data_IF_778647265962
#
_entry.id   IF_778647265962
#
_cell.length_a   1.000
_cell.length_b   1.000
_cell.length_c   1.000
_cell.angle_alpha   90.00
_cell.angle_beta   90.00
_cell.angle_gamma   90.00
#
_symmetry.space_group_name_H-M   'P 1'
#
loop_
_entity.id
_entity.type
_entity.pdbx_description
1 polymer ?
#
# COMPACT_ATOMS: atom_id res chain seq x y z
N UNK A 1 11.39 -1.29 -31.82
CA UNK A 1 10.36 -1.97 -30.46
C UNK A 1 10.77 -2.73 -29.63
N UNK A 2 10.22 -2.27 -28.44
CA UNK A 2 10.25 -3.07 -27.40
C UNK A 2 9.28 -4.62 -27.03
N UNK A 3 10.01 -5.30 -26.38
CA UNK A 3 9.25 -6.55 -26.12
C UNK A 3 7.46 -6.25 -25.97
N UNK A 4 7.33 -5.48 -25.31
CA UNK A 4 5.77 -4.66 -24.56
C UNK A 4 4.81 -4.24 -26.09
N UNK A 5 5.58 -3.49 -26.84
CA UNK A 5 5.27 -2.98 -28.36
C UNK A 5 4.89 -4.24 -29.70
N UNK A 6 5.88 -5.12 -29.38
CA UNK A 6 5.45 -6.63 -30.00
C UNK A 6 4.13 -6.91 -29.56
N UNK A 7 4.14 -7.69 -28.25
CA UNK A 7 3.06 -8.42 -27.42
C UNK A 7 1.77 -7.48 -27.47
N UNK A 8 1.92 -6.12 -27.77
CA UNK A 8 0.61 -5.40 -28.05
C UNK A 8 0.03 -5.59 -29.29
N UNK A 9 1.19 -5.65 -30.53
CA UNK A 9 0.92 -5.45 -31.73
C UNK A 9 -0.29 -7.16 -32.32
N UNK A 10 1.03 -8.23 -31.49
CA UNK A 10 0.31 -9.35 -31.77
C UNK A 10 -0.69 -9.82 -30.78
N UNK A 11 -1.27 -9.31 -30.26
CA UNK A 11 -2.00 -10.09 -29.13
C UNK A 11 -3.19 -9.19 -28.63
N UNK A 12 -3.14 -7.59 -29.45
CA UNK A 12 -3.88 -7.03 -29.13
C UNK A 12 -4.10 -5.94 -30.36
N UNK A 13 -4.38 -6.44 -31.67
CA UNK A 13 -4.26 -6.05 -32.84
C UNK A 13 -5.56 -4.39 -33.09
N UNK A 14 -6.46 -4.96 -32.53
CA UNK A 14 -7.74 -4.71 -32.25
C UNK A 14 -7.74 -3.47 -31.21
N UNK A 15 -6.82 -3.37 -30.26
CA UNK A 15 -6.95 -2.65 -28.88
C UNK A 15 -7.35 -3.83 -27.54
N UNK A 16 -7.66 -3.21 -26.57
CA UNK A 16 -7.94 -4.11 -25.27
C UNK A 16 -9.15 -3.96 -25.11
N UNK A 17 -9.91 -4.98 -24.26
CA UNK A 17 -11.33 -5.17 -23.86
C UNK A 17 -11.82 -5.04 -22.82
N UNK A 18 -12.46 -3.92 -22.69
CA UNK A 18 -12.62 -3.50 -21.35
C UNK A 18 -14.06 -4.02 -20.74
N UNK A 19 -13.99 -4.40 -19.34
CA UNK A 19 -15.18 -4.65 -18.61
C UNK A 19 -15.54 -3.85 -17.45
N UNK A 20 -16.76 -4.04 -16.69
CA UNK A 20 -16.95 -2.98 -15.54
C UNK A 20 -16.93 -4.79 -14.43
N UNK A 21 -16.54 -3.81 -13.23
CA UNK A 21 -16.22 -4.70 -12.29
C UNK A 21 -16.88 -5.88 -11.91
N UNK A 22 -18.21 -5.33 -11.94
CA UNK A 22 -19.70 -5.88 -11.12
C UNK A 22 -19.56 -7.39 -12.43
N UNK A 23 -19.52 -7.40 -13.95
CA UNK A 23 -19.10 -8.07 -14.64
C UNK A 23 -17.87 -9.49 -14.25
N UNK A 24 -16.67 -9.04 -13.30
CA UNK A 24 -15.75 -9.83 -13.30
C UNK A 24 -15.53 -10.33 -11.89
N UNK A 25 -16.46 -9.93 -11.32
CA UNK A 25 -16.33 -10.31 -9.40
C UNK A 25 -17.32 -10.01 -8.43
N UNK A 26 -16.83 -10.12 -7.30
CA UNK A 26 -18.02 -9.42 -6.64
C UNK A 26 -17.24 -8.71 -5.18
N UNK A 27 -18.01 -8.24 -4.91
CA UNK A 27 -17.34 -7.50 -3.36
C UNK A 27 -17.96 -7.77 -2.09
N UNK A 28 -16.91 -7.97 -1.28
CA UNK A 28 -17.17 -8.32 0.40
C UNK A 28 -16.79 -7.53 0.88
N UNK A 29 -17.70 -7.36 2.34
CA UNK A 29 -16.99 -6.94 3.28
C UNK A 29 -15.96 -7.16 4.29
N UNK A 30 -15.15 -6.29 5.64
CA UNK A 30 -14.40 -6.88 6.29
C UNK A 30 -14.63 -6.69 7.25
N UNK A 31 -14.43 -7.57 8.16
CA UNK A 31 -14.74 -8.31 10.15
C UNK A 31 -15.60 -7.24 10.12
N UNK A 32 -16.86 -8.20 10.50
CA UNK A 32 -18.52 -7.39 11.41
C UNK A 32 -18.35 -7.83 12.74
N UNK A 33 -18.62 -7.09 13.59
CA UNK A 33 -19.07 -7.49 14.84
C UNK A 33 -18.29 -7.74 16.01
N UNK A 34 -17.01 -7.09 15.52
CA UNK A 34 -15.83 -6.97 16.63
C UNK A 34 -15.75 -5.66 17.53
N UNK A 35 -15.38 -5.96 18.45
CA UNK A 35 -15.34 -5.18 19.78
C UNK A 35 -13.32 -4.49 19.50
N UNK A 36 -12.99 -3.41 20.49
CA UNK A 36 -11.47 -3.74 20.69
C UNK A 36 -10.61 -4.55 21.31
N UNK A 37 -11.58 -5.34 22.25
CA UNK A 37 -10.85 -6.46 23.28
C UNK A 37 -10.79 -7.56 22.25
N UNK A 38 -11.31 -8.16 21.17
CA UNK A 38 -11.06 -9.15 20.56
C UNK A 38 -9.88 -9.20 19.20
N UNK A 39 -8.95 -7.66 19.52
CA UNK A 39 -7.64 -7.16 18.88
C UNK A 39 -6.72 -7.12 19.83
N UNK A 40 -6.77 -7.72 21.03
CA UNK A 40 -5.70 -7.88 22.21
C UNK A 40 -4.92 -9.00 21.99
N UNK A 41 -5.66 -10.11 21.73
CA UNK A 41 -5.11 -12.07 22.18
C UNK A 41 -5.80 -12.45 21.24
N UNK A 42 -5.45 -11.55 19.81
CA UNK A 42 -6.18 -12.89 18.61
C UNK A 42 -5.70 -14.29 18.41
N UNK A 43 -6.65 -14.74 17.70
CA UNK A 43 -5.90 -16.30 17.21
C UNK A 43 -5.88 -16.53 15.58
N UNK A 44 -6.04 -15.10 14.98
CA UNK A 44 -6.07 -15.23 13.27
C UNK A 44 -5.47 -13.77 12.73
N UNK A 45 -4.70 -13.49 11.91
CA UNK A 45 -3.90 -13.05 10.91
C UNK A 45 -4.96 -11.76 10.74
N UNK A 46 -4.50 -10.78 11.07
CA UNK A 46 -5.66 -9.38 10.15
C UNK A 46 -4.95 -8.50 9.37
N UNK A 47 -5.72 -7.92 8.42
CA UNK A 47 -5.10 -7.00 7.24
C UNK A 47 -5.61 -5.44 8.10
N UNK A 48 -4.70 -4.36 8.67
CA UNK A 48 -5.45 -3.42 9.25
C UNK A 48 -5.56 -2.39 7.81
N UNK A 49 -6.49 -1.45 8.57
CA UNK A 49 -6.28 0.17 7.02
C UNK A 49 -5.06 0.59 6.90
N UNK A 50 -4.05 0.62 7.57
CA UNK A 50 -3.29 1.05 7.07
C UNK A 50 -2.50 0.23 5.99
N UNK A 51 -2.35 -1.25 6.22
CA UNK A 51 -1.75 -1.70 5.30
C UNK A 51 -2.42 -1.93 4.11
N UNK A 52 -3.44 -1.81 3.47
CA UNK A 52 -4.59 -1.81 2.84
C UNK A 52 -3.79 -0.50 2.00
N UNK A 53 -4.10 0.84 3.00
CA UNK A 53 -3.79 2.34 2.49
C UNK A 53 -2.25 1.92 1.59
N UNK A 54 -1.02 1.79 2.61
CA UNK A 54 -0.06 2.45 2.53
C UNK A 54 0.74 1.85 1.15
N UNK A 55 0.34 0.05 1.18
CA UNK A 55 1.02 -1.04 0.27
C UNK A 55 0.40 -1.05 -1.06
N UNK A 56 0.83 -1.47 -2.38
CA UNK A 56 0.29 -1.69 -3.51
C UNK A 56 -0.17 -3.31 -2.71
N UNK A 57 0.45 -4.01 -2.72
CA UNK A 57 0.92 -5.36 -2.12
C UNK A 57 0.44 -5.68 -0.80
N UNK A 58 0.06 -6.35 -0.35
CA UNK A 58 -0.51 -6.74 0.94
C UNK A 58 0.87 -7.50 1.77
N UNK A 59 1.19 -6.92 2.84
CA UNK A 59 2.36 -7.08 3.65
C UNK A 59 1.83 -8.12 4.70
N UNK A 60 2.73 -9.06 4.53
CA UNK A 60 2.10 -10.21 5.53
C UNK A 60 2.76 -10.67 6.86
N UNK A 61 3.99 -9.60 6.56
CA UNK A 61 5.07 -9.39 8.12
C UNK A 61 4.18 -8.47 8.98
N UNK A 62 3.24 -9.02 9.06
CA UNK A 62 1.96 -8.19 10.53
C UNK A 62 1.75 -9.22 11.48
N UNK A 63 1.78 -8.54 13.16
CA UNK A 63 1.51 -9.37 14.28
C UNK A 63 0.14 -8.79 14.40
N UNK A 64 -0.33 -8.39 13.60
CA UNK A 64 -2.23 -7.92 14.09
C UNK A 64 -2.69 -8.69 14.01
N UNK A 65 -3.30 -9.29 15.17
CA UNK A 65 -4.27 -10.18 15.09
C UNK A 65 -5.69 -9.90 15.68
N UNK A 66 -6.59 -11.01 15.24
CA UNK A 66 -7.99 -10.80 15.51
C UNK A 66 -8.95 -11.52 16.43
N UNK A 67 -9.94 -12.16 16.87
CA UNK A 67 -9.97 -12.66 18.01
C UNK A 67 -11.16 -13.68 17.02
N UNK A 68 -11.26 -14.76 16.64
CA UNK A 68 -12.19 -15.66 16.04
C UNK A 68 -12.72 -16.28 16.37
N UNK A 69 -13.97 -16.45 16.59
CA UNK A 69 -15.20 -17.69 17.24
C UNK A 69 -14.85 -18.85 16.66
N UNK A 70 -14.91 -20.18 17.41
CA UNK A 70 -14.67 -21.10 15.88
C UNK A 70 -16.29 -21.62 15.67
N UNK A 71 -17.17 -20.84 15.41
CA UNK A 71 -18.57 -21.07 14.39
C UNK A 71 -18.29 -19.60 13.79
N UNK A 72 -18.33 -18.75 14.29
CA UNK A 72 -17.98 -17.12 13.56
C UNK A 72 -17.92 -17.37 11.89
N UNK A 73 -18.67 -16.50 11.65
CA UNK A 73 -18.86 -17.05 10.03
C UNK A 73 -18.09 -15.22 9.66
N UNK A 74 -16.99 -14.96 9.19
CA UNK A 74 -16.28 -13.88 8.83
C UNK A 74 -15.81 -13.96 7.19
N UNK A 75 -15.85 -13.44 6.26
CA UNK A 75 -15.18 -13.26 5.34
C UNK A 75 -13.46 -13.44 5.50
N UNK A 76 -12.52 -14.13 4.09
CA UNK A 76 -11.19 -14.50 4.10
C UNK A 76 -10.79 -13.76 3.45
N UNK A 77 -9.84 -13.07 3.24
CA UNK A 77 -8.94 -12.73 2.08
C UNK A 77 -8.10 -13.96 1.37
N UNK A 78 -8.26 -14.02 -0.14
CA UNK A 78 -7.83 -15.18 -0.81
C UNK A 78 -6.33 -14.39 -1.90
N UNK A 79 -5.77 -15.26 -1.91
CA UNK A 79 -4.66 -15.09 -3.27
C UNK A 79 -5.43 -14.35 -4.79
N UNK A 80 -5.47 -13.11 -4.92
CA UNK A 80 -5.99 -12.64 -6.08
C UNK A 80 -6.77 -11.24 -5.96
N UNK A 81 -7.09 -11.30 -4.85
CA UNK A 81 -8.05 -10.05 -3.71
C UNK A 81 -7.59 -8.80 -3.93
N UNK A 82 -7.97 -8.17 -4.91
CA UNK A 82 -8.15 -6.57 -4.26
C UNK A 82 -8.61 -6.04 -3.35
N UNK A 83 -8.04 -5.66 -2.24
CA UNK A 83 -8.50 -4.92 -1.22
C UNK A 83 -8.47 -3.04 -1.24
N UNK A 84 -9.71 -2.94 -0.79
CA UNK A 84 -9.68 -1.45 -0.84
C UNK A 84 -10.45 -0.61 0.27
N UNK A 85 -10.09 0.41 0.82
CA UNK A 85 -10.07 1.68 2.05
C UNK A 85 -11.39 1.77 1.69
N UNK A 86 -13.07 1.32 2.71
CA UNK A 86 -13.81 1.94 2.55
C UNK A 86 -14.18 3.53 2.85
N UNK A 87 -13.12 4.33 3.34
CA UNK A 87 -13.63 5.53 3.61
C UNK A 87 -12.18 6.85 3.62
N UNK A 88 -12.05 8.08 3.79
CA UNK A 88 -10.72 8.54 3.89
C UNK A 88 -11.47 9.90 4.29
N UNK A 89 -10.21 10.50 4.64
CA UNK A 89 -10.91 12.06 5.29
C UNK A 89 -10.64 13.21 4.01
N UNK A 90 -10.21 12.50 2.89
CA UNK A 90 -9.79 13.54 1.42
C UNK A 90 -10.32 12.13 0.74
N UNK A 91 -11.04 13.03 -0.47
CA UNK A 91 -11.44 12.40 -1.73
C UNK A 91 -10.24 11.44 -2.50
N UNK A 92 -9.00 12.26 -2.69
CA UNK A 92 -7.47 11.57 -3.56
C UNK A 92 -7.69 10.29 -2.80
N UNK A 93 -7.70 10.35 -1.16
CA UNK A 93 -7.00 8.56 -0.22
C UNK A 93 -8.01 7.93 -0.50
N UNK A 94 -9.45 8.25 -1.00
CA UNK A 94 -10.92 7.14 -0.80
C UNK A 94 -10.56 6.19 -1.90
N UNK A 95 -10.93 4.73 -2.06
CA UNK A 95 -10.55 3.95 -2.17
C UNK A 95 -9.18 3.31 -2.67
N UNK A 96 -8.30 3.51 -1.75
CA UNK A 96 -6.95 3.04 -1.92
C UNK A 96 -6.34 1.32 -2.15
N UNK A 97 -5.92 1.10 -2.53
CA UNK A 97 -6.13 -0.46 -3.27
C UNK A 97 -4.34 -1.34 -2.83
N UNK A 98 -5.04 -2.41 -2.36
CA UNK A 98 -4.02 -3.27 -1.86
C UNK A 98 -4.27 -4.88 -2.73
N UNK A 99 -2.94 -5.81 -2.71
CA UNK A 99 -3.62 -7.22 -3.64
C UNK A 99 -2.31 -8.10 -2.74
N UNK A 100 -3.62 -9.06 -2.78
CA UNK A 100 -2.90 -10.22 -1.80
C UNK A 100 -1.95 -10.81 -3.17
N UNK A 101 -0.54 -10.95 -3.29
CA UNK A 101 0.01 -11.54 -4.68
C UNK A 101 0.70 -12.54 -4.15
N UNK A 102 0.51 -13.49 -2.64
CA UNK A 102 1.60 -14.25 -2.42
C UNK A 102 0.38 -15.43 -1.77
N UNK A 103 0.51 -16.60 -2.28
CA UNK A 103 0.08 -17.70 -1.59
C UNK A 103 0.40 -17.76 0.13
N UNK A 104 -0.83 -17.92 0.46
CA UNK A 104 -0.51 -17.90 2.34
C UNK A 104 -2.00 -19.32 2.63
N UNK A 105 -0.99 -19.83 3.78
CA UNK A 105 -1.88 -21.08 4.53
C UNK A 105 -2.55 -20.86 5.49
N UNK A 106 -2.65 -19.30 5.99
CA UNK A 106 -3.16 -18.66 7.00
C UNK A 106 -4.59 -18.16 6.71
N UNK A 107 -5.04 -18.37 7.08
CA UNK A 107 -6.64 -17.83 7.04
C UNK A 107 -6.59 -15.57 7.41
N UNK A 108 -6.64 -15.04 6.20
CA UNK A 108 -6.51 -13.67 6.38
C UNK A 108 -7.88 -12.89 6.58
N UNK A 109 -8.06 -12.19 7.72
CA UNK A 109 -9.11 -11.27 8.03
C UNK A 109 -8.90 -9.87 7.53
N UNK A 110 -9.69 -9.18 6.99
CA UNK A 110 -9.84 -7.77 6.88
C UNK A 110 -10.47 -6.65 7.55
N UNK A 111 -9.98 -5.89 7.60
CA UNK A 111 -10.08 -4.54 8.70
C UNK A 111 -11.79 -4.25 8.42
N UNK A 112 -13.18 -3.73 9.28
CA UNK A 112 -14.11 -3.59 9.24
C UNK A 112 -14.38 -2.54 7.96
N UNK A 113 -13.00 -1.27 7.87
CA UNK A 113 -13.25 0.29 7.16
C UNK A 113 -12.53 -0.21 5.76
N UNK A 114 -12.42 -1.55 5.54
CA UNK A 114 -12.04 -1.99 4.29
C UNK A 114 -12.89 -3.15 3.05
N UNK A 115 -12.81 -2.84 2.52
CA UNK A 115 -13.43 -4.02 1.60
C UNK A 115 -12.85 -5.01 0.78
N UNK A 116 -13.15 -5.90 0.04
CA UNK A 116 -12.56 -6.83 -0.94
C UNK A 116 -13.22 -7.02 -2.36
N UNK A 117 -12.45 -7.07 -3.16
CA UNK A 117 -12.93 -7.91 -4.65
C UNK A 117 -12.32 -8.53 -4.96
N UNK A 118 -13.18 -10.17 -5.35
CA UNK A 118 -12.51 -11.32 -5.51
C UNK A 118 -13.23 -11.48 -7.30
N UNK A 119 -12.48 -11.20 -8.14
CA UNK A 119 -12.50 -12.20 -9.10
C UNK A 119 -13.21 -13.56 -9.55
N UNK A 120 -14.24 -13.51 -10.24
CA UNK A 120 -14.57 -15.17 -10.67
C UNK A 120 -13.89 -15.92 -11.41
N UNK A 121 -13.11 -15.45 -12.29
CA UNK A 121 -11.68 -16.13 -12.53
C UNK A 121 -10.66 -15.11 -12.50
N UNK A 122 -10.18 -16.82 -11.85
CA UNK A 122 -8.84 -16.25 -11.14
C UNK A 122 -7.37 -15.76 -11.94
N UNK A 123 -8.15 -16.29 -13.01
CA UNK A 123 -6.57 -16.38 -14.14
C UNK A 123 -6.81 -15.33 -14.83
N UNK A 124 -7.77 -14.82 -15.29
CA UNK A 124 -8.23 -13.28 -16.27
C UNK A 124 -7.26 -12.25 -15.91
N UNK A 125 -7.12 -12.00 -15.16
CA UNK A 125 -6.21 -10.97 -14.49
C UNK A 125 -4.88 -11.33 -13.06
N UNK A 126 -3.68 -10.95 -13.38
CA UNK A 126 -2.98 -11.61 -12.50
C UNK A 126 -2.79 -10.58 -11.41
N UNK A 127 -2.51 -11.10 -9.98
CA UNK A 127 -2.53 -10.36 -9.24
C UNK A 127 -1.13 -9.17 -9.57
N UNK A 128 -0.52 -9.61 -9.58
CA UNK A 128 0.72 -8.74 -10.12
C UNK A 128 0.30 -7.52 -11.07
N UNK A 129 -0.20 -7.78 -12.30
CA UNK A 129 -1.11 -6.36 -12.82
C UNK A 129 -2.02 -5.85 -11.70
N UNK A 130 -2.89 -6.81 -11.36
CA UNK A 130 -3.87 -5.49 -10.52
C UNK A 130 -3.25 -4.66 -9.59
N UNK A 131 -2.38 -5.72 -9.19
CA UNK A 131 -1.49 -4.01 -7.73
C UNK A 131 -1.14 -2.65 -8.56
N UNK A 132 -0.35 -2.74 -9.79
CA UNK A 132 -0.55 -1.59 -10.49
C UNK A 132 -1.74 -1.20 -10.68
N UNK A 133 -2.42 -1.89 -12.01
CA UNK A 133 -3.32 -1.30 -12.61
C UNK A 133 -4.86 -0.69 -11.58
N UNK A 134 -4.94 -0.95 -9.62
CA UNK A 134 -5.84 -0.52 -9.45
C UNK A 134 -5.02 1.08 -8.96
N UNK A 135 -3.89 0.96 -8.75
CA UNK A 135 -3.13 2.08 -8.61
C UNK A 135 -2.95 2.98 -9.46
N UNK A 136 -3.12 2.55 -10.91
CA UNK A 136 -2.80 3.89 -12.04
C UNK A 136 -3.87 5.10 -11.92
N UNK A 137 -3.29 5.75 -12.57
CA UNK A 137 -4.33 7.46 -12.03
C UNK A 137 -6.01 7.28 -13.34
N UNK A 138 -5.91 6.68 -13.88
CA UNK A 138 -6.88 6.38 -14.76
C UNK A 138 -8.25 5.51 -13.95
N UNK A 139 -7.22 4.54 -13.21
CA UNK A 139 -8.25 3.91 -12.20
C UNK A 139 -8.90 4.86 -11.17
N UNK A 140 -7.55 5.50 -10.27
CA UNK A 140 -8.20 5.87 -9.32
C UNK A 140 -8.74 7.34 -9.67
N UNK A 141 -8.86 7.74 -10.72
CA UNK A 141 -9.90 8.88 -11.45
C UNK A 141 -11.49 8.51 -11.23
N UNK A 142 -11.79 7.54 -11.72
CA UNK A 142 -13.12 6.33 -11.62
C UNK A 142 -13.38 5.97 -10.49
N UNK A 143 -12.56 5.18 -9.66
CA UNK A 143 -12.41 4.89 -8.11
C UNK A 143 -13.35 6.10 -7.31
N UNK A 144 -12.10 7.48 -7.22
CA UNK A 144 -12.84 8.87 -6.85
C UNK A 144 -13.99 9.04 -6.76
N UNK A 145 -14.60 9.14 -8.03
CA UNK A 145 -16.05 8.80 -8.42
C UNK A 145 -16.64 8.28 -7.77
N UNK A 146 -16.39 7.55 -7.36
CA UNK A 146 -17.66 6.19 -6.73
C UNK A 146 -18.06 6.77 -4.85
N UNK A 147 -16.81 7.48 -4.19
CA UNK A 147 -16.98 7.96 -3.17
C UNK A 147 -18.04 9.06 -3.48
N UNK A 148 -18.57 9.34 -1.82
CA UNK A 148 -19.72 10.70 -1.50
C UNK A 148 -19.23 11.39 -0.02
N UNK A 149 -19.57 12.08 -0.01
CA UNK A 149 -19.28 12.32 1.87
C UNK A 149 -18.96 14.50 1.76
N UNK A 150 -19.08 14.40 3.28
CA UNK A 150 -17.87 16.04 2.94
C UNK A 150 -17.11 16.13 3.84
N UNK A 151 -17.20 15.77 5.01
CA UNK A 151 -15.66 15.68 6.41
C UNK A 151 -15.11 14.10 6.08
N UNK A 152 -16.21 12.98 5.42
CA UNK A 152 -15.73 12.11 5.39
C UNK A 152 -16.16 11.05 4.31
N UNK A 153 -15.57 10.60 3.30
CA UNK A 153 -15.79 10.35 2.28
C UNK A 153 -15.76 8.78 2.07
N UNK A 154 -16.87 7.82 1.96
CA UNK A 154 -16.98 6.85 1.55
C UNK A 154 -16.98 6.13 0.32
N UNK A 155 -17.19 5.10 -0.01
CA UNK A 155 -17.22 4.77 -1.23
C UNK A 155 -18.32 3.60 -1.03
N UNK A 156 -18.70 3.65 -2.39
CA UNK A 156 -20.13 3.14 -2.94
C UNK A 156 -19.81 1.74 -3.23
N UNK A 157 -19.46 0.50 -2.72
CA UNK A 157 -19.71 -0.80 -3.71
C UNK A 157 -20.56 -0.92 -4.99
N UNK A 158 -21.84 -0.36 -4.99
CA UNK A 158 -22.85 -0.21 -5.57
C UNK A 158 -22.11 0.47 -7.02
N UNK A 159 -21.25 1.86 -6.59
CA UNK A 159 -20.74 2.39 -7.89
C UNK A 159 -19.42 1.57 -8.12
N UNK A 160 -18.87 1.80 -7.47
CA UNK A 160 -17.60 0.45 -8.15
C UNK A 160 -17.72 -0.50 -8.83
N UNK A 161 -19.18 -1.26 -8.87
CA UNK A 161 -19.33 -2.48 -9.71
C UNK A 161 -19.58 -1.91 -11.04
N UNK A 162 -19.62 -0.15 -11.47
CA UNK A 162 -19.57 0.72 -12.67
C UNK A 162 -18.40 0.67 -13.15
N UNK A 163 -17.26 0.67 -12.25
CA UNK A 163 -16.27 0.76 -12.66
C UNK A 163 -15.51 -0.11 -13.91
N UNK A 164 -14.92 0.66 -14.47
CA UNK A 164 -14.53 -0.30 -16.07
C UNK A 164 -13.07 -0.51 -15.69
N UNK A 165 -12.30 -1.70 -16.24
CA UNK A 165 -11.04 -2.10 -16.61
C UNK A 165 -10.82 -3.01 -17.54
N UNK A 166 -9.44 -2.49 -18.26
CA UNK A 166 -8.68 -2.99 -19.36
C UNK A 166 -9.01 -4.55 -19.08
N UNK A 167 -8.79 -5.68 -20.06
CA UNK A 167 -8.17 -7.17 -20.30
C UNK A 167 -7.72 -7.38 -21.20
N UNK A 168 -6.13 -7.09 -20.97
CA UNK A 168 -5.15 -7.32 -21.57
C UNK A 168 -4.94 -9.09 -21.48
N UNK A 169 -4.27 -9.65 -22.82
CA UNK A 169 -4.12 -11.24 -22.76
C UNK A 169 -2.72 -11.01 -21.45
N UNK A 170 -2.82 -12.09 -20.82
CA UNK A 170 -2.25 -12.68 -20.33
C UNK A 170 -0.42 -12.35 -20.19
N UNK A 171 -0.03 -12.77 -21.53
CA UNK A 171 1.31 -12.46 -21.85
C UNK A 171 1.85 -10.58 -21.88
N UNK A 172 0.48 -9.76 -22.30
CA UNK A 172 1.09 -8.61 -21.95
C UNK A 172 0.87 -7.78 -20.47
N UNK A 173 0.00 -8.74 -19.66
CA UNK A 173 -0.24 -8.60 -18.37
C UNK A 173 1.51 -8.97 -17.59
N UNK A 174 2.10 -10.22 -18.07
CA UNK A 174 3.33 -10.31 -17.53
C UNK A 174 4.40 -9.28 -17.74
N UNK A 175 4.60 -8.87 -18.95
CA UNK A 175 5.58 -8.07 -19.43
C UNK A 175 5.39 -6.50 -18.74
N UNK A 176 3.71 -6.03 -18.82
CA UNK A 176 4.03 -4.94 -17.76
C UNK A 176 4.41 -5.43 -16.76
N UNK A 177 3.94 -6.18 -15.84
CA UNK A 177 4.85 -6.82 -14.61
C UNK A 177 5.85 -6.51 -14.51
N UNK A 178 6.58 -7.39 -15.30
CA UNK A 178 8.04 -7.05 -15.29
C UNK A 178 8.54 -6.17 -15.46
N UNK A 179 8.23 -5.22 -16.40
CA UNK A 179 8.53 -3.81 -16.33
C UNK A 179 8.29 -2.99 -15.29
N UNK A 180 7.61 -2.69 -14.75
CA UNK A 180 7.04 -2.23 -13.43
C UNK A 180 7.47 -2.61 -11.98
N UNK A 181 7.69 -3.85 -11.64
CA UNK A 181 8.59 -4.07 -10.91
C UNK A 181 10.02 -3.84 -10.82
N UNK A 182 10.89 -4.56 -12.21
CA UNK A 182 12.04 -3.52 -12.56
C UNK A 182 12.34 -2.35 -11.85
N UNK A 183 11.57 -1.17 -12.67
CA UNK A 183 11.33 0.23 -11.80
C UNK A 183 11.11 0.35 -10.39
N UNK A 184 10.23 -0.31 -9.59
CA UNK A 184 10.44 -0.19 -8.20
C UNK A 184 11.20 -0.81 -7.75
N UNK A 185 12.06 -2.10 -7.71
CA UNK A 185 13.02 -2.42 -7.39
C UNK A 185 14.83 -1.40 -7.12
N UNK A 186 14.15 -0.84 -8.93
CA UNK A 186 14.99 0.13 -9.04
C UNK A 186 15.55 1.29 -8.23
N UNK A 187 13.80 2.01 -7.72
CA UNK A 187 13.83 3.20 -7.36
C UNK A 187 13.80 2.53 -5.49
N UNK A 188 13.55 1.30 -5.21
CA UNK A 188 13.38 1.32 -4.02
C UNK A 188 15.35 0.89 -3.47
N UNK A 189 15.63 0.86 -4.54
CA UNK A 189 17.71 0.44 -4.29
C UNK A 189 18.17 2.38 -4.27
N UNK A 190 17.76 2.75 -5.01
CA UNK A 190 18.17 4.01 -5.10
C UNK A 190 17.76 4.93 -3.78
N UNK A 191 16.43 4.94 -3.50
CA UNK A 191 16.20 5.65 -2.28
C UNK A 191 16.59 5.22 -1.00
N UNK A 192 17.41 3.62 -1.07
CA UNK A 192 17.99 3.00 0.07
C UNK A 192 19.39 3.55 -0.06
N UNK A 193 19.97 3.66 -1.21
CA UNK A 193 21.57 4.38 -1.31
C UNK A 193 21.77 6.19 -0.88
N UNK A 194 20.50 6.69 -1.52
CA UNK A 194 20.38 8.03 -1.01
C UNK A 194 20.32 8.46 -0.08
N UNK A 195 19.51 7.18 0.87
CA UNK A 195 19.09 7.71 2.10
C UNK A 195 20.24 7.60 3.09
N UNK A 196 21.09 6.44 2.82
CA UNK A 196 22.12 5.90 3.44
C UNK A 196 23.54 6.74 3.62
N UNK A 197 23.42 7.36 2.23
CA UNK A 197 24.62 8.50 2.11
C UNK A 197 23.55 9.60 2.86
N UNK A 198 23.26 10.17 2.81
CA UNK A 198 22.62 11.38 3.15
C UNK A 198 22.46 11.66 4.63
N UNK A 199 22.03 10.42 5.23
CA UNK A 199 22.33 10.36 7.06
C UNK A 199 23.60 10.25 7.36
N UNK A 200 24.30 9.18 6.84
CA UNK A 200 25.68 9.31 6.79
C UNK A 200 26.64 11.01 6.71
N UNK A 201 26.03 11.50 6.36
CA UNK A 201 26.87 13.01 5.89
C UNK A 201 26.28 13.90 6.96
N UNK A 202 24.66 14.04 7.48
CA UNK A 202 24.22 14.62 8.25
C UNK A 202 24.29 13.96 9.56
N UNK A 203 24.69 13.03 9.75
CA UNK A 203 25.33 12.36 11.23
C UNK A 203 26.95 12.78 11.40
N UNK A 204 27.79 13.31 10.46
CA UNK A 204 28.80 13.38 10.98
C UNK A 204 29.07 14.79 10.89
N UNK A 205 28.54 15.97 10.22
CA UNK A 205 28.25 17.21 10.65
C UNK A 205 27.43 17.55 11.67
N UNK A 206 26.78 16.88 12.38
CA UNK A 206 26.04 17.59 13.67
C UNK A 206 27.58 17.15 14.47
N UNK A 207 27.55 15.36 14.53
CA UNK A 207 28.45 15.30 15.10
C UNK A 207 29.95 16.83 15.86
N UNK A 208 30.42 16.87 14.13
CA UNK A 208 31.02 18.01 14.49
C UNK A 208 30.81 19.76 15.09
N UNK A 209 29.17 19.88 14.57
CA UNK A 209 28.83 21.13 14.92
C UNK A 209 28.90 21.11 16.90
N UNK A 210 28.23 19.34 17.40
CA UNK A 210 28.09 19.89 18.70
C UNK A 210 29.66 19.48 19.33
N UNK A 211 30.71 19.35 18.61
CA UNK A 211 31.95 19.23 19.56
C UNK A 211 32.51 20.45 18.98
N UNK A 212 31.88 21.46 17.95
CA UNK A 212 32.58 23.05 17.90
C UNK A 212 31.73 23.94 18.95
N UNK A 213 30.46 23.43 19.59
CA UNK A 213 29.70 24.13 20.30
C UNK A 213 29.98 23.99 21.57
N UNK A 214 30.89 22.59 22.18
CA UNK A 214 31.34 22.47 23.38
C UNK A 214 32.54 23.23 24.05
N UNK A 215 33.54 22.98 22.26
CA UNK A 215 34.16 23.86 22.76
C UNK A 215 34.47 25.60 22.83
N UNK A 216 33.47 26.13 22.17
CA UNK A 216 33.62 27.71 22.26
C UNK A 216 32.48 27.47 23.57
N UNK A 217 31.37 27.32 24.06
CA UNK A 217 30.60 26.92 25.30
C UNK A 217 31.92 27.25 26.29
N UNK A 218 32.98 25.62 26.25
CA UNK A 218 33.67 25.99 27.44
C UNK A 218 34.65 27.16 27.31
N UNK A 219 35.50 27.81 26.34
CA UNK A 219 36.26 28.60 26.25
C UNK A 219 35.79 30.19 26.57
N UNK A 220 34.33 30.21 26.17
CA UNK A 220 33.61 31.44 26.25
C UNK A 220 32.60 31.51 27.91
N UNK A 221 33.36 30.09 28.25
CA UNK A 221 32.69 30.52 29.72
C UNK A 221 33.78 30.37 31.05
N UNK A 222 35.02 30.75 30.59
CA UNK A 222 35.77 30.29 31.09
C UNK A 222 36.63 31.32 31.59
N UNK A 223 36.02 32.28 32.58
CA UNK A 223 36.38 33.55 32.97
C UNK A 223 37.76 32.89 33.97
N UNK A 224 38.80 34.08 33.51
CA UNK A 224 40.07 33.60 33.89
C UNK A 224 40.25 33.95 35.29
N UNK A 225 40.33 33.20 36.25
CA UNK A 225 41.10 33.58 37.91
C UNK A 225 41.84 34.51 37.41
N UNK A 226 41.74 35.89 38.32
CA UNK A 226 42.41 37.07 38.53
C UNK A 226 42.95 36.15 39.64
N UNK A 227 43.96 35.53 39.78
CA UNK A 227 45.25 35.65 40.84
C UNK A 227 45.48 37.63 41.01
N UNK A 228 44.79 37.81 42.18
CA UNK A 228 45.69 38.88 42.57
C UNK A 228 46.90 38.91 43.35
N UNK A 229 47.29 39.69 42.76
CA UNK A 229 48.98 39.91 43.17
C UNK A 229 48.69 40.53 45.13
N UNK A 230 49.61 40.06 45.69
CA UNK A 230 49.77 40.42 46.68
C UNK A 230 50.25 42.08 46.43
N UNK A 231 50.32 42.76 47.45
CA UNK A 231 51.05 44.07 47.66
C UNK A 231 51.55 43.82 49.33
#
# INVERSE_FOLDING_TARGET
MTELERLIEEYCPNGVEYKTLGKLGTFYGGLSGKSKDDFVDGNAKFITYMNVFSNIELNLDTKDAVQIGASEKQNTIEYGDVLFTGSSETPDECGMSSVLTKHTEEKLYLNSFCFGFRFYDKELILPGFSKYLFRSEALRKQIKKTASGVTRFNVSKKKMEKVTIPIPPVEVQREIVRILDNFAELTAELTAELTAELTAELTAELTARKKQYEYYRDTLLTFGVHRGGDI
#
